data_IF_162467708753
#
_entry.id   IF_162467708753
#
_cell.length_a   1.000
_cell.length_b   1.000
_cell.length_c   1.000
_cell.angle_alpha   90.00
_cell.angle_beta   90.00
_cell.angle_gamma   90.00
#
_symmetry.space_group_name_H-M   'P 1'
#
loop_
_entity.id
_entity.type
_entity.pdbx_description
1 polymer ?
#
# COMPACT_ATOMS: atom_id res chain seq x y z
N UNK A 1 11.55 14.87 6.37
CA UNK A 1 11.54 13.72 5.17
C UNK A 1 10.04 14.00 5.04
N UNK A 2 9.63 14.64 3.78
CA UNK A 2 8.60 15.02 3.42
C UNK A 2 7.47 14.05 2.69
N UNK A 3 6.71 13.38 3.19
CA UNK A 3 5.56 12.42 2.89
C UNK A 3 4.12 13.06 2.21
N UNK A 4 3.68 12.37 1.22
CA UNK A 4 2.39 12.35 0.65
C UNK A 4 1.55 11.44 0.69
N UNK A 5 0.57 11.63 1.00
CA UNK A 5 -0.83 10.37 0.89
C UNK A 5 -1.89 10.84 0.16
N UNK A 6 -1.35 9.99 -1.23
CA UNK A 6 -2.36 10.57 -1.87
C UNK A 6 -3.64 9.37 -2.02
N UNK A 7 -4.87 10.26 -1.35
CA UNK A 7 -6.39 9.19 -1.43
C UNK A 7 -7.03 9.79 -2.80
N UNK A 8 -6.65 8.74 -3.55
CA UNK A 8 -7.13 8.58 -4.36
C UNK A 8 -8.52 7.77 -5.09
N UNK A 9 -9.57 8.30 -5.95
CA UNK A 9 -10.32 7.51 -6.42
C UNK A 9 -10.37 6.67 -7.07
N UNK A 10 -10.56 5.37 -7.28
CA UNK A 10 -10.60 4.13 -8.03
C UNK A 10 -11.09 3.61 -9.32
N UNK A 11 -10.80 3.80 -10.74
CA UNK A 11 -11.41 2.93 -11.57
C UNK A 11 -11.20 1.64 -11.04
N UNK A 12 -12.81 0.65 -11.21
CA UNK A 12 -12.58 -0.13 -10.75
C UNK A 12 -11.96 -1.46 -12.12
N UNK A 13 -11.19 -2.26 -11.67
CA UNK A 13 -10.48 -2.98 -12.85
C UNK A 13 -9.98 -2.57 -14.25
N UNK A 14 -9.80 -1.36 -13.76
CA UNK A 14 -9.11 -0.79 -14.79
C UNK A 14 -7.42 -0.15 -15.02
N UNK A 15 -6.44 -1.03 -14.75
CA UNK A 15 -5.21 -1.03 -14.98
C UNK A 15 -4.76 0.61 -15.29
N UNK A 16 -4.95 0.78 -16.58
CA UNK A 16 -4.28 1.95 -17.28
C UNK A 16 -5.10 3.32 -16.78
N UNK A 17 -6.45 3.27 -16.23
CA UNK A 17 -6.61 4.47 -16.09
C UNK A 17 -6.03 4.69 -14.53
N UNK A 18 -5.67 3.68 -13.47
CA UNK A 18 -5.48 3.60 -12.33
C UNK A 18 -4.18 4.00 -12.32
N UNK A 19 -3.02 3.59 -13.65
CA UNK A 19 -1.31 4.28 -13.29
C UNK A 19 -1.57 5.23 -13.39
N UNK A 20 -2.20 6.00 -14.96
CA UNK A 20 -2.06 7.04 -15.18
C UNK A 20 -2.76 8.26 -14.16
N UNK A 21 -3.39 8.00 -13.17
CA UNK A 21 -3.45 8.76 -11.63
C UNK A 21 -2.62 8.58 -10.75
N UNK A 22 -1.68 7.50 -10.73
CA UNK A 22 -0.68 7.25 -9.93
C UNK A 22 0.22 8.03 -10.51
N UNK A 23 0.38 8.30 -11.95
CA UNK A 23 1.71 8.92 -12.09
C UNK A 23 1.61 10.29 -12.05
N UNK A 24 0.50 11.01 -12.42
CA UNK A 24 -0.17 12.13 -11.91
C UNK A 24 -0.11 12.88 -10.77
N UNK A 25 -0.52 12.15 -9.72
CA UNK A 25 -0.55 12.06 -8.17
C UNK A 25 1.02 12.42 -7.81
N UNK A 26 2.05 11.52 -8.56
CA UNK A 26 3.36 11.08 -8.42
C UNK A 26 4.33 12.55 -9.31
N UNK A 27 3.71 13.50 -10.27
CA UNK A 27 4.44 14.52 -10.65
C UNK A 27 3.99 15.16 -10.26
N UNK A 28 2.62 15.62 -9.29
CA UNK A 28 2.13 16.38 -8.78
C UNK A 28 3.24 16.52 -7.02
N UNK A 29 3.41 15.54 -6.42
CA UNK A 29 4.41 15.48 -4.84
C UNK A 29 5.74 15.74 -5.08
N UNK A 30 6.10 15.49 -6.90
CA UNK A 30 7.78 15.52 -7.04
C UNK A 30 7.78 16.90 -7.14
N UNK A 31 6.77 17.84 -7.84
CA UNK A 31 7.01 19.41 -8.21
C UNK A 31 6.87 19.95 -6.86
N UNK A 32 6.14 19.50 -5.55
CA UNK A 32 6.47 19.78 -3.90
C UNK A 32 7.66 19.71 -3.69
N UNK A 33 8.52 18.93 -3.90
CA UNK A 33 9.91 18.34 -2.98
C UNK A 33 9.44 16.95 -2.13
N UNK A 34 8.44 16.47 -2.37
CA UNK A 34 8.22 15.40 -1.76
C UNK A 34 9.03 14.34 -1.82
N UNK A 35 9.47 13.61 -1.27
CA UNK A 35 10.27 12.75 -0.70
C UNK A 35 9.82 11.39 -0.99
N UNK A 36 8.85 10.71 -0.50
CA UNK A 36 7.97 9.59 -0.68
C UNK A 36 6.48 10.13 -1.28
N UNK A 37 5.65 9.42 -1.79
CA UNK A 37 4.40 9.73 -2.01
C UNK A 37 3.68 7.77 -1.76
N UNK A 38 2.59 8.03 -0.98
CA UNK A 38 1.91 6.61 -0.78
C UNK A 38 0.54 6.49 -1.12
N UNK A 39 0.35 5.37 -1.83
CA UNK A 39 -0.82 5.41 -2.37
C UNK A 39 -1.90 4.06 -1.89
N UNK A 40 -3.17 4.04 -2.26
CA UNK A 40 -3.75 2.96 -1.16
C UNK A 40 -3.71 1.41 -1.38
N UNK A 41 -4.42 0.34 -0.82
CA UNK A 41 -4.50 -1.04 -1.29
C UNK A 41 -4.91 -0.89 -2.66
N UNK A 42 -4.30 -2.10 -3.31
CA UNK A 42 -4.86 -2.53 -4.53
C UNK A 42 -5.43 -1.54 -5.53
N UNK A 43 -4.53 -0.01 -5.36
CA UNK A 43 -4.89 1.30 -6.09
C UNK A 43 -4.82 1.15 -7.92
N UNK A 44 -5.11 -0.05 -7.83
CA UNK A 44 -4.38 -0.29 -9.54
C UNK A 44 -5.47 -1.03 -10.16
N UNK A 45 -6.21 -1.75 -9.19
CA UNK A 45 -7.48 -2.56 -9.63
C UNK A 45 -8.90 -2.18 -8.73
N UNK A 46 -8.44 -1.41 -7.84
CA UNK A 46 -9.71 -1.45 -6.66
C UNK A 46 -9.49 -2.62 -5.85
N UNK A 47 -10.53 -2.98 -5.00
CA UNK A 47 -10.88 -3.83 -3.90
C UNK A 47 -11.54 -5.29 -4.45
N UNK A 48 -10.89 -6.10 -5.58
CA UNK A 48 -11.41 -6.90 -6.19
C UNK A 48 -11.22 -8.60 -5.64
N UNK A 49 -12.36 -8.94 -5.81
CA UNK A 49 -12.56 -10.65 -5.65
C UNK A 49 -12.14 -11.48 -6.81
N UNK A 50 -12.40 -10.58 -7.84
CA UNK A 50 -11.95 -11.20 -9.77
C UNK A 50 -10.73 -11.02 -10.13
N UNK A 51 -10.25 -12.22 -9.38
CA UNK A 51 -8.54 -12.47 -9.84
C UNK A 51 -8.99 -12.42 -11.52
N UNK A 52 -9.68 -12.85 -12.16
CA UNK A 52 -9.09 -13.20 -13.80
C UNK A 52 -9.23 -11.67 -14.00
N UNK A 53 -9.48 -10.68 -13.36
CA UNK A 53 -9.55 -9.25 -13.75
C UNK A 53 -7.74 -8.89 -14.20
N UNK A 54 -7.26 -9.28 -13.13
CA UNK A 54 -5.52 -9.12 -12.47
C UNK A 54 -4.87 -9.69 -14.32
N UNK A 55 -4.88 -9.00 -14.72
CA UNK A 55 -4.14 -9.43 -16.42
C UNK A 55 -2.44 -9.21 -15.86
N UNK A 56 -1.62 -8.08 -15.47
CA UNK A 56 -0.65 -8.29 -15.13
C UNK A 56 0.30 -8.78 -14.59
N UNK A 57 1.24 -9.43 -14.63
CA UNK A 57 2.51 -9.78 -13.91
C UNK A 57 2.79 -8.95 -12.74
N UNK A 58 3.50 -9.06 -11.63
CA UNK A 58 4.47 -8.85 -10.74
C UNK A 58 5.23 -7.90 -10.84
N UNK A 59 6.16 -8.83 -11.90
CA UNK A 59 7.29 -7.96 -13.07
C UNK A 59 6.88 -6.54 -13.87
N UNK A 60 5.96 -6.76 -14.47
CA UNK A 60 5.12 -5.81 -15.44
C UNK A 60 4.59 -4.84 -14.45
N UNK A 61 4.01 -4.87 -13.22
CA UNK A 61 3.51 -3.72 -12.42
C UNK A 61 4.50 -3.04 -11.77
N UNK A 62 5.71 -4.03 -11.24
CA UNK A 62 7.00 -2.99 -10.80
C UNK A 62 8.03 -2.66 -11.29
N UNK A 63 8.04 -2.70 -12.78
CA UNK A 63 8.88 -2.18 -13.81
C UNK A 63 8.56 -0.84 -13.75
N UNK A 64 6.81 -1.11 -14.10
CA UNK A 64 5.95 0.38 -14.89
C UNK A 64 6.31 1.49 -13.48
N UNK A 65 6.32 0.73 -12.07
CA UNK A 65 6.03 1.75 -10.95
C UNK A 65 7.67 2.45 -10.83
N UNK A 66 8.93 1.60 -10.83
CA UNK A 66 10.05 1.74 -11.31
C UNK A 66 10.17 2.95 -12.30
N UNK A 67 10.03 3.11 -13.23
CA UNK A 67 9.70 4.07 -14.29
C UNK A 67 9.06 5.45 -13.97
N UNK A 68 7.87 5.41 -13.02
CA UNK A 68 7.73 6.42 -12.89
C UNK A 68 8.64 6.89 -11.67
N UNK A 69 8.98 6.49 -10.73
CA UNK A 69 9.49 7.04 -9.59
C UNK A 69 11.27 7.27 -9.90
N UNK A 70 11.76 6.78 -10.90
CA UNK A 70 12.53 7.47 -11.68
C UNK A 70 12.75 8.56 -12.31
N UNK A 71 11.56 8.48 -13.00
CA UNK A 71 11.44 9.62 -13.71
C UNK A 71 10.81 10.90 -12.97
N UNK A 72 10.46 11.14 -12.38
CA UNK A 72 9.71 12.01 -11.47
C UNK A 72 10.67 11.55 -9.86
N UNK A 73 12.20 11.12 -9.61
CA UNK A 73 12.96 10.98 -8.70
C UNK A 73 12.29 11.29 -7.52
N UNK A 74 11.32 10.41 -6.95
CA UNK A 74 10.27 10.17 -5.82
C UNK A 74 10.89 9.01 -5.36
N UNK A 75 10.23 8.70 -4.22
CA UNK A 75 10.06 7.11 -3.66
C UNK A 75 8.43 7.02 -3.56
N UNK A 76 8.31 6.06 -4.15
CA UNK A 76 6.75 5.66 -4.12
C UNK A 76 6.26 4.08 -3.26
N UNK A 77 5.55 4.54 -2.40
CA UNK A 77 4.82 2.83 -1.74
C UNK A 77 3.33 2.54 -2.37
N UNK A 78 3.40 1.63 -3.05
CA UNK A 78 1.96 1.67 -3.43
C UNK A 78 1.27 0.39 -4.00
N UNK A 79 -0.23 -0.04 -2.63
CA UNK A 79 -0.63 -1.21 -2.84
C UNK A 79 -1.21 -1.84 -4.14
N UNK A 80 -1.24 -3.23 -4.70
CA UNK A 80 -1.60 -3.62 -6.15
C UNK A 80 -2.12 -5.02 -5.50
N UNK A 81 -2.71 -5.65 -6.88
CA UNK A 81 -2.90 -7.15 -6.55
C UNK A 81 -2.29 -7.93 -7.78
N UNK A 82 -2.08 -9.48 -7.31
CA UNK A 82 -1.32 -10.26 -8.51
C UNK A 82 -2.75 -11.49 -8.44
N UNK A 83 -2.17 -11.82 -9.86
CA UNK A 83 -2.87 -13.10 -10.03
C UNK A 83 -0.99 -14.67 -9.99
N UNK A 84 -1.70 -15.51 -8.74
CA UNK A 84 -0.76 -16.01 -8.51
C UNK A 84 -1.02 -17.92 -8.88
N UNK A 85 -1.40 -18.55 -9.50
CA UNK A 85 -1.74 -19.29 -10.36
C UNK A 85 -3.57 -19.43 -10.10
N UNK A 86 -4.31 -20.29 -9.00
CA UNK A 86 -5.08 -20.40 -8.61
C UNK A 86 -5.89 -19.51 -7.90
N UNK A 87 -4.72 -18.26 -7.03
CA UNK A 87 -5.14 -17.28 -6.12
C UNK A 87 -4.36 -15.98 -6.60
N UNK A 88 -4.95 -15.09 -6.06
CA UNK A 88 -4.44 -14.15 -5.92
C UNK A 88 -3.11 -13.30 -4.50
N UNK A 89 -2.83 -12.36 -4.95
CA UNK A 89 -1.55 -11.71 -4.08
C UNK A 89 -1.92 -10.10 -4.08
N UNK A 90 -2.48 -9.99 -2.36
CA UNK A 90 -2.98 -8.15 -2.01
C UNK A 90 -1.06 -7.90 -1.96
N UNK A 91 -0.95 -7.02 -2.25
CA UNK A 91 0.49 -6.74 -2.14
C UNK A 91 0.81 -5.42 -1.87
N UNK A 92 1.99 -4.76 -0.89
CA UNK A 92 2.58 -3.60 -1.18
C UNK A 92 3.48 -3.18 -1.41
N UNK A 93 4.24 -2.30 -2.36
CA UNK A 93 5.01 -2.55 -2.71
C UNK A 93 6.17 -0.79 -2.57
N UNK A 94 6.87 -0.71 -1.47
CA UNK A 94 8.25 0.30 -1.60
C UNK A 94 9.47 0.50 -3.00
N UNK A 95 9.23 1.86 -3.84
CA UNK A 95 10.07 1.68 -4.71
C UNK A 95 11.20 2.96 -4.46
N UNK A 96 12.34 3.18 -4.62
CA UNK A 96 13.20 4.02 -4.26
C UNK A 96 13.02 4.72 -5.54
N UNK A 97 13.45 6.57 -5.21
CA UNK A 97 13.71 7.42 -6.62
C UNK A 97 14.91 6.98 -7.42
N UNK A 98 15.62 5.55 -7.23
CA UNK A 98 16.67 4.98 -8.11
C UNK A 98 16.05 3.90 -8.93
N UNK A 99 14.67 3.37 -8.78
CA UNK A 99 14.00 2.27 -9.37
C UNK A 99 14.78 0.83 -8.30
N UNK A 100 15.08 0.93 -7.15
CA UNK A 100 15.52 0.00 -6.28
C UNK A 100 14.00 -0.58 -5.45
N UNK A 101 13.88 -1.76 -5.73
CA UNK A 101 12.30 -2.18 -4.41
C UNK A 101 13.11 -2.46 -3.31
N UNK A 102 12.58 -1.51 -2.43
CA UNK A 102 13.13 -1.43 -1.28
C UNK A 102 12.13 -2.09 -0.05
N UNK A 103 10.77 -2.56 -0.42
CA UNK A 103 10.25 -3.40 0.22
C UNK A 103 9.02 -3.87 -0.83
N UNK A 104 8.79 -5.15 -0.47
CA UNK A 104 7.46 -6.22 -1.33
C UNK A 104 6.77 -6.56 -0.55
N UNK A 105 5.77 -6.35 0.37
CA UNK A 105 5.38 -7.09 1.21
C UNK A 105 3.93 -7.77 0.53
N UNK A 106 3.47 -8.87 1.13
CA UNK A 106 1.86 -9.35 1.16
C UNK A 106 1.11 -9.49 2.47
N UNK A 107 0.34 -9.07 1.87
CA UNK A 107 -0.66 -8.90 3.38
C UNK A 107 -0.77 -10.46 3.78
N UNK A 108 -0.93 -10.01 5.31
CA UNK A 108 -0.09 -11.31 6.30
C UNK A 108 -2.22 -11.38 6.83
N UNK A 109 -2.87 -10.80 6.87
CA UNK A 109 -3.84 -10.63 7.33
C UNK A 109 -5.18 -10.58 6.29
N UNK A 110 -5.55 -11.81 5.39
CA UNK A 110 -6.59 -11.01 4.31
C UNK A 110 -8.29 -10.79 5.56
N UNK A 111 -8.56 -10.42 4.69
CA UNK A 111 -10.20 -9.72 5.37
C UNK A 111 -11.20 -10.49 5.50
N UNK A 112 -10.84 -11.54 6.15
CA UNK A 112 -12.08 -13.19 6.01
C UNK A 112 -13.28 -12.41 6.19
N UNK A 113 -14.12 -11.69 6.58
CA UNK A 113 -15.77 -10.73 6.93
C UNK A 113 -15.64 -11.00 5.16
N UNK A 114 -14.87 -10.36 4.40
CA UNK A 114 -15.03 -10.38 3.26
C UNK A 114 -14.61 -11.41 2.17
N UNK A 115 -14.43 -12.55 2.56
CA UNK A 115 -14.26 -13.94 2.23
C UNK A 115 -12.35 -13.46 1.09
N UNK A 116 -11.65 -12.56 1.45
CA UNK A 116 -10.56 -12.31 0.77
C UNK A 116 -9.64 -13.19 1.03
N UNK A 117 -9.76 -14.24 2.11
CA UNK A 117 -8.81 -15.62 2.09
C UNK A 117 -8.81 -16.64 1.46
N UNK A 118 -10.39 -17.10 1.09
CA UNK A 118 -10.58 -17.87 0.01
C UNK A 118 -10.11 -17.65 -1.61
N UNK A 119 -9.76 -16.46 -1.67
CA UNK A 119 -9.39 -15.65 -2.99
C UNK A 119 -7.95 -15.26 -3.18
N UNK A 120 -7.26 -14.73 -1.97
CA UNK A 120 -5.79 -14.68 -1.75
C UNK A 120 -5.21 -14.90 -0.74
N UNK A 121 -4.17 -15.38 -1.09
CA UNK A 121 -2.81 -16.12 -0.79
C UNK A 121 -2.62 -14.78 0.44
N UNK A 122 -2.10 -15.51 1.52
CA UNK A 122 -1.64 -14.40 2.94
C UNK A 122 -0.01 -14.72 2.62
N UNK A 123 0.42 -13.40 2.98
CA UNK A 123 1.98 -13.42 3.40
C UNK A 123 2.19 -13.90 4.71
N UNK A 124 3.62 -13.99 4.98
CA UNK A 124 4.12 -14.48 5.73
C UNK A 124 5.55 -14.35 6.51
N UNK A 125 5.33 -12.62 6.21
CA UNK A 125 6.45 -12.49 6.84
C UNK A 125 6.38 -10.41 6.63
N UNK A 126 7.15 -9.38 7.51
CA UNK A 126 7.24 -8.46 7.89
C UNK A 126 8.46 -7.85 7.29
N UNK A 127 8.04 -6.58 5.95
CA UNK A 127 9.03 -6.18 5.63
C UNK A 127 9.71 -4.90 6.55
N UNK A 128 10.87 -4.38 6.14
CA UNK A 128 11.13 -3.10 6.92
C UNK A 128 11.75 -2.77 5.72
N UNK A 129 12.16 -1.47 5.24
CA UNK A 129 12.83 -0.73 4.01
C UNK A 129 13.60 0.62 4.87
N UNK A 130 14.54 0.60 4.10
CA UNK A 130 15.34 2.45 4.59
C UNK A 130 15.07 3.63 3.60
N UNK A 131 14.94 4.32 4.23
CA UNK A 131 14.26 5.64 3.16
C UNK A 131 15.27 6.93 3.92
N UNK A 132 16.10 7.54 3.49
CA UNK A 132 17.32 8.22 4.77
C UNK A 132 17.72 7.81 5.68
N UNK A 133 16.89 8.40 6.86
CA UNK A 133 17.25 8.18 8.36
C UNK A 133 16.38 6.90 8.44
N UNK A 134 15.08 7.44 8.26
CA UNK A 134 13.30 6.31 8.30
C UNK A 134 13.76 5.10 8.35
N UNK A 135 13.53 4.29 9.06
CA UNK A 135 12.95 2.76 8.43
C UNK A 135 11.68 3.06 8.67
N UNK A 136 11.14 1.83 7.67
CA UNK A 136 9.66 1.66 6.87
C UNK A 136 9.39 0.64 7.47
N UNK A 137 7.69 0.65 7.61
CA UNK A 137 7.56 -0.74 7.67
C UNK A 137 6.13 -0.61 6.79
N UNK A 138 5.63 -1.33 5.60
CA UNK A 138 4.54 -0.90 5.23
C UNK A 138 3.57 -2.40 5.91
N UNK A 139 1.89 -1.85 6.06
CA UNK A 139 1.07 -2.64 5.73
C UNK A 139 0.05 -2.45 5.13
N UNK A 140 -1.24 -3.84 4.87
CA UNK A 140 -1.94 -3.54 4.30
C UNK A 140 -3.84 -4.05 5.09
N UNK A 141 -4.69 -2.74 5.22
CA UNK A 141 -5.82 -2.32 5.51
C UNK A 141 -6.09 -3.12 6.62
N UNK A 142 -6.93 -4.72 6.44
CA UNK A 142 -7.16 -5.17 7.68
C UNK A 142 -5.94 -6.08 8.55
N UNK A 143 -4.76 -5.33 7.83
CA UNK A 143 -3.68 -5.98 8.80
C UNK A 143 -3.83 -4.99 10.36
N UNK A 144 -4.43 -3.72 10.03
CA UNK A 144 -4.73 -2.87 11.38
C UNK A 144 -4.83 -3.26 12.68
N UNK A 145 -5.96 -4.53 12.43
CA UNK A 145 -6.72 -5.08 13.77
C UNK A 145 -6.42 -5.80 14.50
N UNK A 146 -4.64 -6.25 13.34
CA UNK A 146 -3.82 -7.31 14.45
C UNK A 146 -2.66 -6.73 15.24
N UNK A 147 -2.69 -6.23 16.66
CA UNK A 147 -1.33 -5.19 17.41
C UNK A 147 -0.44 -5.99 17.10
N UNK A 148 -0.16 -7.27 16.95
CA UNK A 148 0.99 -8.40 17.05
C UNK A 148 2.20 -7.48 16.00
N UNK A 149 1.87 -7.90 14.47
CA UNK A 149 2.27 -7.46 14.06
C UNK A 149 2.80 -6.11 13.75
N UNK A 150 2.11 -5.18 14.03
CA UNK A 150 2.56 -3.80 14.83
C UNK A 150 3.78 -3.56 15.62
N UNK A 151 3.79 -4.49 16.76
CA UNK A 151 4.79 -4.18 17.96
C UNK A 151 6.11 -5.04 17.64
N UNK A 152 6.17 -6.01 16.41
CA UNK A 152 6.97 -6.68 15.94
C UNK A 152 7.63 -5.79 15.31
N UNK A 153 6.78 -4.61 14.53
CA UNK A 153 7.94 -3.65 13.55
C UNK A 153 8.19 -2.42 14.08
N UNK A 154 7.39 -2.66 15.10
CA UNK A 154 7.95 -0.78 15.50
C UNK A 154 9.03 -1.17 16.36
N UNK A 155 10.05 -2.43 16.63
CA UNK A 155 11.44 -2.62 17.70
C UNK A 155 12.34 -2.23 16.06
N UNK A 156 12.07 -1.54 15.24
CA UNK A 156 12.90 -1.32 14.29
C UNK A 156 12.26 -0.13 13.52
N UNK A 157 11.13 -0.14 12.60
CA UNK A 157 10.13 0.63 12.08
C UNK A 157 10.09 2.45 12.63
N UNK A 158 10.66 3.50 12.19
CA UNK A 158 9.94 4.30 13.34
C UNK A 158 8.58 5.26 12.30
N UNK A 159 8.30 4.19 11.53
CA UNK A 159 7.08 4.51 10.62
C UNK A 159 6.50 3.76 9.82
N UNK A 160 5.35 3.32 10.52
CA UNK A 160 4.44 2.16 9.50
C UNK A 160 3.42 2.77 8.56
N UNK A 161 3.45 2.05 7.35
CA UNK A 161 2.58 2.87 6.62
C UNK A 161 1.01 1.86 6.32
N UNK A 162 -0.16 2.16 6.22
CA UNK A 162 -0.98 1.70 6.35
C UNK A 162 -1.89 1.90 4.68
N UNK A 163 -1.47 0.91 3.96
CA UNK A 163 -2.89 1.20 2.51
C UNK A 163 -4.08 0.70 2.48
N UNK A 164 -4.94 1.29 2.60
CA UNK A 164 -6.46 0.27 2.53
C UNK A 164 -7.49 0.76 2.09
N UNK A 165 -8.71 -0.16 1.42
CA UNK A 165 -9.94 0.70 0.66
C UNK A 165 -10.60 0.09 2.13
N UNK A 166 -10.73 0.86 2.93
CA UNK A 166 -11.19 0.86 3.75
C UNK A 166 -12.88 1.17 3.95
N UNK A 167 -14.05 1.02 4.14
CA UNK A 167 -15.23 0.90 4.24
C UNK A 167 -15.89 2.83 5.03
N UNK A 168 -16.31 3.69 4.65
CA UNK A 168 -16.75 4.40 5.18
C UNK A 168 -17.78 4.09 6.68
N UNK A 169 -18.58 3.35 6.35
CA UNK A 169 -19.48 2.45 7.63
C UNK A 169 -18.75 1.96 9.00
N UNK A 170 -17.37 1.91 8.79
CA UNK A 170 -16.34 1.87 9.69
C UNK A 170 -15.43 2.88 9.92
N UNK A 171 -15.39 3.97 9.92
CA UNK A 171 -14.30 5.01 9.70
C UNK A 171 -13.97 5.10 11.07
N UNK A 172 -14.73 5.33 11.91
CA UNK A 172 -14.37 4.90 13.43
C UNK A 172 -13.59 4.18 13.91
N UNK A 173 -13.12 2.69 13.53
CA UNK A 173 -12.14 2.34 13.80
C UNK A 173 -11.40 2.56 13.20
N UNK A 174 -11.30 2.50 11.65
CA UNK A 174 -10.44 3.10 11.06
C UNK A 174 -9.10 4.23 11.68
N UNK A 175 -10.05 5.28 12.06
CA UNK A 175 -9.05 6.74 13.05
C UNK A 175 -8.70 5.98 14.48
N UNK A 176 -9.39 5.14 15.06
CA UNK A 176 -9.30 5.09 16.43
C UNK A 176 -7.87 3.62 16.55
N UNK A 177 -7.87 2.95 15.42
CA UNK A 177 -6.99 2.07 15.44
C UNK A 177 -5.74 2.43 14.96
N UNK A 178 -5.77 3.49 13.89
CA UNK A 178 -4.52 4.00 13.75
C UNK A 178 -3.74 5.10 15.01
N UNK A 179 -4.96 5.64 15.54
CA UNK A 179 -3.95 6.07 17.03
C UNK A 179 -3.46 5.45 17.65
N UNK A 180 -4.42 4.41 18.07
CA UNK A 180 -3.79 3.16 18.98
C UNK A 180 -2.50 2.57 18.59
N UNK A 181 -2.53 2.29 17.62
CA UNK A 181 -1.21 1.61 17.13
C UNK A 181 -0.17 2.75 17.00
N UNK A 182 -0.08 4.29 16.81
CA UNK A 182 0.90 5.38 16.86
C UNK A 182 1.08 5.14 18.46
N UNK A 183 0.39 5.39 19.42
CA UNK A 183 0.48 5.40 20.84
C UNK A 183 0.88 4.07 21.51
N UNK A 184 0.32 2.87 21.53
CA UNK A 184 1.00 1.87 21.78
C UNK A 184 2.56 1.65 21.41
N UNK A 185 3.00 1.94 19.79
CA UNK A 185 4.16 1.52 19.84
C UNK A 185 4.96 2.61 19.37
N UNK A 186 5.01 3.48 19.73
CA UNK A 186 5.73 4.85 19.85
C UNK A 186 6.09 5.51 18.61
N UNK A 187 5.77 4.90 17.47
CA UNK A 187 6.00 5.31 16.09
C UNK A 187 5.31 5.73 15.41
N UNK A 188 5.45 6.86 13.85
CA UNK A 188 4.42 7.18 13.18
C UNK A 188 3.52 6.54 12.40
N UNK A 189 2.19 6.79 11.92
CA UNK A 189 1.83 5.67 11.56
C UNK A 189 0.41 6.42 10.71
N UNK A 190 1.09 6.09 9.02
CA UNK A 190 0.35 6.76 8.16
C UNK A 190 -0.74 5.67 7.67
N UNK A 191 -1.89 6.45 8.02
CA UNK A 191 -3.29 5.44 7.02
C UNK A 191 -3.54 6.16 5.64
N UNK A 192 -3.11 5.41 4.29
CA UNK A 192 -3.36 5.89 2.83
C UNK A 192 -5.08 5.05 2.49
N UNK A 193 -6.08 5.46 2.85
CA UNK A 193 -7.58 5.10 2.31
C UNK A 193 -7.47 5.43 1.08
N UNK A 194 -8.54 4.94 0.40
CA UNK A 194 -8.86 5.34 -0.78
C UNK A 194 -10.39 5.87 -0.84
N UNK A 195 -10.59 7.20 -1.59
CA UNK A 195 -12.07 7.88 -1.74
C UNK A 195 -12.41 7.50 -3.21
N UNK A 196 -13.60 8.13 -2.92
CA UNK A 196 -14.97 7.70 -3.83
C UNK A 196 -15.84 6.46 -3.65
N UNK A 197 -17.01 6.31 -4.30
CA UNK A 197 -17.76 5.36 -4.20
C UNK A 197 -17.24 3.44 -4.53
N UNK A 198 -17.98 2.72 -3.88
CA UNK A 198 -17.53 1.17 -4.01
C UNK A 198 -18.82 0.85 -5.26
#
# INVERSE_FOLDING_TARGET
>A
MLVALAQMDLAWEDFNTNINRVETFTKEASSKNVELILFPEMCLSGFTNNISSLEKSEDEIIETIKNIAVNNKINIGLGFAIKVDKKGENKYTIISKSGEVLANYTKIHPFTFGGEDKIYSKGDHIDICKINEFKIAPFICYDLRFPEIFQIASKEAHIITVGASWPKAREDHWISLLKARAIENQCYIFGINRIGFC
#
